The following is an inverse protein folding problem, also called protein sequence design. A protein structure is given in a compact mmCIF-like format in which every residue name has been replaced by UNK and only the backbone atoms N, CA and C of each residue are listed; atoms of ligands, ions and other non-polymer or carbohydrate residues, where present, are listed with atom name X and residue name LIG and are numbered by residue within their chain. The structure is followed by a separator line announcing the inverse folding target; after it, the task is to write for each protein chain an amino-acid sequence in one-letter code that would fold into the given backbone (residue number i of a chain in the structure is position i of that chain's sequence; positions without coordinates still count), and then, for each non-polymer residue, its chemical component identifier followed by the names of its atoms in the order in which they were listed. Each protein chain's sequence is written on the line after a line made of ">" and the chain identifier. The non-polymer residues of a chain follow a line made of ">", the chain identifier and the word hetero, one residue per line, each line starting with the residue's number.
data_IF_444234419607
#
_entry.id   IF_444234419607
#
_cell.length_a   1.000
_cell.length_b   1.000
_cell.length_c   1.000
_cell.angle_alpha   90.00
_cell.angle_beta   90.00
_cell.angle_gamma   90.00
#
_symmetry.space_group_name_H-M   'P 1'
#
loop_
_entity.id
_entity.type
_entity.pdbx_description
1 polymer ?
#
# COMPACT_ATOMS: atom_id res chain seq x y z
N UNK A 1 44.34 -71.64 -67.78
CA UNK A 1 45.64 -71.02 -66.72
C UNK A 1 46.25 -70.03 -67.43
N UNK A 2 45.95 -68.27 -66.94
CA UNK A 2 46.37 -67.83 -67.21
C UNK A 2 44.97 -66.75 -68.60
N UNK A 3 45.67 -65.81 -67.60
CA UNK A 3 44.13 -64.17 -67.52
C UNK A 3 45.32 -63.06 -68.61
N UNK A 4 44.74 -62.54 -69.10
CA UNK A 4 46.16 -61.36 -69.77
C UNK A 4 45.61 -60.13 -68.74
N UNK A 5 46.91 -60.25 -68.60
CA UNK A 5 46.96 -58.77 -67.67
C UNK A 5 46.94 -57.16 -68.65
N UNK A 6 46.01 -56.18 -68.43
CA UNK A 6 45.45 -55.37 -68.60
C UNK A 6 44.64 -54.24 -68.03
N UNK A 7 45.59 -53.63 -67.16
CA UNK A 7 45.40 -52.18 -66.37
C UNK A 7 46.56 -51.36 -66.55
N UNK A 8 46.87 -50.50 -67.67
CA UNK A 8 47.40 -49.35 -67.79
C UNK A 8 46.70 -48.14 -66.69
N UNK A 9 47.03 -48.52 -65.42
CA UNK A 9 46.15 -47.27 -64.35
C UNK A 9 47.73 -46.32 -65.13
N UNK A 10 47.15 -45.40 -66.07
CA UNK A 10 48.10 -44.24 -65.70
C UNK A 10 47.22 -43.29 -64.28
N UNK A 11 48.03 -43.13 -63.83
CA UNK A 11 48.14 -41.96 -62.59
C UNK A 11 47.83 -40.46 -62.80
N UNK A 12 46.78 -40.31 -63.17
CA UNK A 12 45.93 -38.61 -63.47
C UNK A 12 45.69 -38.62 -61.70
N UNK A 13 47.02 -38.09 -61.18
CA UNK A 13 46.52 -37.25 -59.97
C UNK A 13 45.85 -35.65 -60.53
N UNK A 14 44.16 -36.39 -60.84
CA UNK A 14 43.38 -35.20 -60.25
C UNK A 14 43.57 -34.66 -58.59
N UNK A 15 44.19 -33.60 -58.68
CA UNK A 15 43.94 -32.86 -57.19
C UNK A 15 43.05 -32.59 -57.32
N UNK A 16 41.55 -33.13 -57.03
CA UNK A 16 40.05 -32.17 -56.38
C UNK A 16 40.76 -30.71 -55.38
N UNK A 17 40.23 -29.69 -56.39
CA UNK A 17 40.44 -28.71 -55.41
C UNK A 17 39.63 -28.47 -54.16
N UNK A 18 40.38 -28.54 -53.19
CA UNK A 18 39.76 -28.21 -51.44
C UNK A 18 38.70 -27.31 -51.64
N UNK A 19 37.75 -27.75 -51.47
CA UNK A 19 36.57 -27.00 -51.73
C UNK A 19 36.61 -26.49 -50.17
N UNK A 20 37.17 -24.83 -50.02
CA UNK A 20 36.84 -24.20 -49.02
C UNK A 20 36.44 -24.19 -47.88
N UNK A 21 36.35 -24.94 -46.55
CA UNK A 21 35.48 -24.84 -45.39
C UNK A 21 34.68 -23.82 -45.45
N UNK A 22 32.92 -24.35 -45.23
CA UNK A 22 32.10 -23.54 -45.23
C UNK A 22 32.78 -22.38 -44.07
N UNK A 23 32.83 -20.96 -44.16
CA UNK A 23 33.21 -20.06 -43.02
C UNK A 23 32.16 -20.36 -42.18
N UNK A 24 32.95 -20.29 -40.88
CA UNK A 24 31.73 -20.62 -39.43
C UNK A 24 30.45 -19.08 -39.86
N UNK A 25 29.93 -19.50 -40.19
CA UNK A 25 28.51 -18.17 -39.72
C UNK A 25 28.51 -17.74 -38.76
N UNK A 26 28.76 -16.26 -38.97
CA UNK A 26 28.70 -15.30 -38.02
C UNK A 26 27.41 -15.04 -37.02
N UNK A 27 26.92 -15.91 -36.30
CA UNK A 27 25.51 -15.92 -35.31
C UNK A 27 25.21 -14.23 -35.28
N UNK A 28 24.52 -13.97 -35.23
CA UNK A 28 23.84 -12.15 -35.08
C UNK A 28 23.91 -12.55 -33.41
N UNK A 29 24.96 -11.82 -32.75
CA UNK A 29 24.97 -11.86 -31.73
C UNK A 29 23.64 -10.48 -31.20
N UNK A 30 23.05 -11.16 -30.19
CA UNK A 30 21.53 -9.72 -29.94
C UNK A 30 21.92 -8.92 -29.17
N UNK A 31 21.39 -7.82 -29.78
CA UNK A 31 21.90 -6.35 -29.36
C UNK A 31 22.00 -6.10 -27.46
N UNK A 32 23.74 -6.94 -27.58
CA UNK A 32 24.18 -6.66 -26.12
C UNK A 32 24.10 -5.46 -25.56
N UNK A 33 24.40 -4.60 -26.21
CA UNK A 33 24.34 -3.10 -25.86
C UNK A 33 23.18 -2.31 -24.90
N UNK A 34 22.23 -2.65 -25.87
CA UNK A 34 21.27 -2.46 -24.82
C UNK A 34 20.96 -3.22 -23.55
N UNK A 35 20.82 -4.46 -23.09
CA UNK A 35 20.79 -4.95 -22.08
C UNK A 35 21.99 -4.59 -21.26
N UNK A 36 22.67 -4.79 -21.56
CA UNK A 36 24.33 -4.19 -20.86
C UNK A 36 23.85 -2.53 -20.28
N UNK A 37 23.48 -1.35 -21.31
CA UNK A 37 22.82 -0.36 -20.46
C UNK A 37 21.85 -0.37 -19.06
N UNK A 38 20.87 -1.27 -19.67
CA UNK A 38 19.82 -1.32 -18.73
C UNK A 38 20.72 -2.11 -17.10
N UNK A 39 21.25 -2.98 -17.52
CA UNK A 39 21.95 -3.33 -16.62
C UNK A 39 22.34 -2.28 -15.64
N UNK A 40 23.79 -1.41 -16.41
CA UNK A 40 24.89 -0.61 -15.52
C UNK A 40 23.74 0.47 -15.00
N UNK A 41 22.46 0.65 -15.39
CA UNK A 41 21.37 1.54 -14.84
C UNK A 41 20.67 0.86 -13.59
N UNK A 42 20.48 -0.30 -13.76
CA UNK A 42 20.01 -0.93 -12.46
C UNK A 42 20.41 -1.28 -11.70
N UNK A 43 21.79 -1.92 -11.93
CA UNK A 43 22.82 -1.67 -10.68
C UNK A 43 22.97 -1.55 -9.58
N UNK A 44 23.03 -0.18 -9.35
CA UNK A 44 22.93 0.82 -8.06
C UNK A 44 21.99 0.29 -7.61
N UNK A 45 20.65 0.17 -8.13
CA UNK A 45 19.26 0.05 -7.64
C UNK A 45 19.06 -0.79 -7.22
N UNK A 46 19.69 -2.16 -7.66
CA UNK A 46 19.79 -3.71 -7.33
C UNK A 46 21.10 -4.23 -6.35
N UNK A 47 21.45 -3.09 -5.81
CA UNK A 47 22.41 -3.42 -4.46
C UNK A 47 21.98 -3.82 -3.49
N UNK A 48 22.37 -4.40 -2.43
CA UNK A 48 22.34 -5.36 -1.36
C UNK A 48 22.57 -3.83 -0.13
N UNK A 49 23.10 -2.97 -0.52
CA UNK A 49 23.33 -2.06 1.03
C UNK A 49 22.27 -0.48 0.94
N UNK A 50 22.04 -0.63 -0.36
CA UNK A 50 20.01 0.07 -0.08
C UNK A 50 19.55 -0.74 0.12
N UNK A 51 19.06 -2.21 0.08
CA UNK A 51 18.28 -2.56 0.60
C UNK A 51 18.31 -2.79 2.36
N UNK A 52 19.89 -2.97 2.53
CA UNK A 52 20.02 -2.94 3.92
C UNK A 52 19.72 -1.68 4.73
N UNK A 53 20.32 -0.72 4.09
CA UNK A 53 19.95 1.36 4.52
C UNK A 53 18.26 0.87 4.35
N UNK A 54 17.27 1.01 3.60
CA UNK A 54 16.29 0.96 3.29
C UNK A 54 15.35 0.22 4.73
N UNK A 55 15.76 -0.85 4.77
CA UNK A 55 15.20 -2.01 6.06
C UNK A 55 15.59 -1.52 7.45
N UNK A 56 16.40 -0.64 7.45
CA UNK A 56 16.71 -0.06 8.71
C UNK A 56 15.66 1.05 9.00
N UNK A 57 16.00 2.15 7.92
CA UNK A 57 14.86 3.24 7.81
C UNK A 57 13.18 2.59 8.00
N UNK A 58 12.92 1.51 7.03
CA UNK A 58 11.76 0.93 7.78
C UNK A 58 11.90 0.48 9.18
N UNK A 59 12.82 0.25 9.70
CA UNK A 59 12.53 -0.46 11.22
C UNK A 59 12.00 0.76 12.73
N UNK A 60 13.19 1.81 11.67
CA UNK A 60 12.87 3.03 12.58
C UNK A 60 11.58 3.40 12.42
N UNK A 61 11.27 3.84 11.16
CA UNK A 61 9.62 4.09 10.79
C UNK A 61 8.46 3.24 11.66
N UNK A 62 8.82 2.04 11.35
CA UNK A 62 7.42 1.08 12.21
C UNK A 62 7.75 1.21 13.91
N UNK A 63 9.04 1.36 14.06
CA UNK A 63 9.20 1.80 15.65
C UNK A 63 8.61 3.19 16.08
N UNK A 64 8.60 4.31 15.57
CA UNK A 64 8.26 5.52 15.67
C UNK A 64 6.84 5.84 15.29
N UNK A 65 6.25 4.66 14.39
CA UNK A 65 5.07 4.46 14.13
C UNK A 65 3.87 4.03 15.25
N UNK A 66 4.36 2.77 15.75
CA UNK A 66 3.60 2.13 16.79
C UNK A 66 4.14 2.96 18.05
N UNK A 67 5.08 3.59 18.27
CA UNK A 67 5.13 4.77 19.13
C UNK A 67 3.92 5.93 19.37
N UNK A 68 3.93 6.35 18.02
CA UNK A 68 3.02 7.35 18.06
C UNK A 68 1.23 6.70 17.79
N UNK A 69 1.30 5.37 17.32
CA UNK A 69 -0.07 4.54 17.56
C UNK A 69 -0.52 5.02 18.71
N UNK A 70 0.17 5.05 20.18
CA UNK A 70 -0.38 5.16 21.52
C UNK A 70 -1.61 6.07 21.50
N UNK A 71 -1.04 7.66 21.44
CA UNK A 71 -1.81 9.12 21.35
C UNK A 71 -2.38 9.28 19.87
N UNK A 72 -1.81 8.92 18.70
CA UNK A 72 -2.78 9.23 17.46
C UNK A 72 -3.80 8.18 17.15
N UNK A 73 -3.93 7.41 17.40
CA UNK A 73 -4.99 6.24 16.88
C UNK A 73 -4.22 5.23 15.79
N UNK A 74 -4.35 4.08 15.71
CA UNK A 74 -3.93 3.54 14.32
C UNK A 74 -4.53 4.45 12.94
N UNK A 75 -5.51 4.44 12.95
CA UNK A 75 -5.95 5.42 10.95
C UNK A 75 -4.84 6.57 11.16
N UNK A 76 -4.83 7.47 12.12
CA UNK A 76 -3.81 8.32 11.86
C UNK A 76 -2.51 8.21 11.45
N UNK A 77 -2.30 7.39 12.37
CA UNK A 77 -0.47 6.76 12.39
C UNK A 77 -0.64 6.19 10.37
N UNK A 78 -0.98 5.07 10.67
CA UNK A 78 -1.50 4.84 8.97
C UNK A 78 -1.44 5.90 7.74
N UNK A 79 -2.06 6.89 8.06
CA UNK A 79 -2.04 8.02 7.31
C UNK A 79 -1.07 9.17 7.27
N UNK A 80 -0.74 9.01 8.27
CA UNK A 80 1.00 10.18 8.34
C UNK A 80 1.94 9.83 8.33
N UNK A 81 2.38 8.59 8.97
CA UNK A 81 3.63 7.88 9.28
C UNK A 81 3.92 7.03 7.94
N UNK A 82 2.71 5.95 7.30
CA UNK A 82 2.99 4.98 6.41
C UNK A 82 2.65 5.42 5.11
N UNK A 83 1.44 5.83 4.67
CA UNK A 83 0.57 6.67 3.32
C UNK A 83 1.30 7.84 2.97
N UNK A 84 2.25 8.37 3.56
CA UNK A 84 3.25 9.80 3.01
C UNK A 84 4.21 9.82 2.38
N UNK A 85 4.76 10.43 2.00
CA UNK A 85 5.99 10.36 1.36
C UNK A 85 7.14 11.36 2.56
N UNK A 86 6.94 11.90 2.86
CA UNK A 86 7.63 12.76 4.11
C UNK A 86 7.08 12.16 5.56
N UNK A 87 7.34 11.96 6.47
CA UNK A 87 6.59 11.87 7.93
C UNK A 87 7.16 13.03 8.77
N UNK A 88 6.98 13.61 9.35
CA UNK A 88 7.46 14.72 10.49
C UNK A 88 7.27 13.61 11.87
N UNK A 89 8.57 13.43 12.24
CA UNK A 89 8.67 12.72 13.64
C UNK A 89 8.69 12.92 14.53
N UNK A 90 7.59 13.86 15.49
CA UNK A 90 8.20 14.79 16.74
C UNK A 90 9.17 14.05 17.88
N UNK A 91 10.26 14.87 18.25
CA UNK A 91 10.99 14.22 18.73
C UNK A 91 10.59 13.45 20.55
N UNK A 92 9.22 14.25 20.95
CA UNK A 92 8.45 13.34 21.99
C UNK A 92 8.18 12.01 22.07
N UNK A 93 8.23 11.87 20.77
CA UNK A 93 7.56 10.08 20.17
C UNK A 93 8.65 9.18 20.97
N UNK A 94 9.97 9.49 20.95
CA UNK A 94 11.43 8.68 20.78
C UNK A 94 11.31 8.90 22.54
N UNK A 95 11.56 9.92 23.11
CA UNK A 95 12.50 10.36 24.70
C UNK A 95 11.88 11.02 25.52
N UNK A 96 10.31 11.61 25.39
CA UNK A 96 9.93 12.75 25.70
C UNK A 96 8.32 13.38 25.88
N UNK A 97 7.83 11.88 26.61
CA UNK A 97 6.83 11.77 26.79
C UNK A 97 5.34 12.51 27.91
N UNK A 98 6.41 12.99 28.68
CA UNK A 98 6.18 13.99 29.56
C UNK A 98 6.46 15.47 29.04
N UNK A 99 6.90 15.93 28.88
CA UNK A 99 7.02 17.49 28.10
C UNK A 99 6.61 18.17 27.43
N UNK A 100 6.33 19.27 27.72
CA UNK A 100 5.82 19.84 27.16
C UNK A 100 6.70 20.82 25.71
N UNK A 101 7.31 19.92 24.83
CA UNK A 101 7.87 19.92 24.10
C UNK A 101 6.86 20.28 22.88
N UNK A 102 7.11 22.07 22.22
CA UNK A 102 6.16 21.84 20.80
C UNK A 102 6.74 21.25 20.34
N UNK A 103 5.12 20.53 19.56
CA UNK A 103 4.88 19.88 18.66
C UNK A 103 5.70 20.28 16.82
N UNK A 104 5.99 21.29 16.81
CA UNK A 104 6.99 21.76 15.91
C UNK A 104 8.26 21.18 15.97
N UNK A 105 8.87 20.99 16.88
CA UNK A 105 10.15 20.17 17.34
C UNK A 105 10.02 18.44 17.04
N UNK A 106 10.72 18.41 15.37
CA UNK A 106 10.61 16.81 15.10
C UNK A 106 11.82 17.08 13.66
N UNK A 107 12.09 15.73 13.52
CA UNK A 107 12.71 15.63 12.25
C UNK A 107 12.33 14.92 11.36
N UNK A 108 12.56 15.25 9.72
CA UNK A 108 12.00 14.89 9.27
C UNK A 108 12.21 13.48 8.37
N UNK A 109 11.50 13.08 8.07
CA UNK A 109 12.13 11.32 8.22
C UNK A 109 11.33 10.99 6.84
N UNK A 110 12.07 9.67 5.83
CA UNK A 110 11.27 9.43 4.95
C UNK A 110 9.75 8.37 5.45
N UNK A 111 8.93 8.52 4.76
CA UNK A 111 7.56 8.14 4.82
C UNK A 111 7.46 6.78 4.20
N UNK A 112 6.65 5.91 4.77
CA UNK A 112 6.24 4.80 4.28
C UNK A 112 6.38 4.13 2.62
N UNK A 113 5.57 5.66 2.27
CA UNK A 113 5.74 5.49 0.30
C UNK A 113 6.93 5.51 -0.13
N UNK A 114 7.77 6.62 0.72
CA UNK A 114 9.05 6.83 -0.66
C UNK A 114 9.94 5.68 0.26
N UNK A 115 9.94 4.91 1.41
CA UNK A 115 11.03 3.65 1.63
C UNK A 115 9.76 2.29 0.78
N UNK A 116 8.86 2.23 1.21
CA UNK A 116 8.22 0.85 0.08
C UNK A 116 8.34 1.09 -1.44
N UNK A 117 8.04 2.26 -1.82
CA UNK A 117 8.42 2.25 -3.43
C UNK A 117 9.88 1.88 -3.79
N UNK A 118 10.61 2.69 -2.76
CA UNK A 118 12.05 2.35 -2.92
C UNK A 118 12.97 1.01 -2.51
N UNK A 119 11.90 -0.15 -1.88
CA UNK A 119 12.23 -1.29 -1.91
C UNK A 119 11.56 -2.09 -2.87
N UNK A 120 10.94 -1.54 -3.34
CA UNK A 120 10.13 -2.36 -4.46
C UNK A 120 10.64 -2.11 -5.38
N UNK A 121 11.21 -0.86 -5.95
CA UNK A 121 12.15 -0.95 -7.11
C UNK A 121 13.51 -1.60 -7.10
N UNK A 122 13.97 -1.69 -5.80
CA UNK A 122 15.47 -2.07 -5.72
C UNK A 122 15.30 -4.10 -5.61
N UNK A 123 13.82 -4.26 -5.07
CA UNK A 123 13.27 -5.59 -4.87
C UNK A 123 13.11 -5.82 -6.41
N UNK A 124 12.20 -5.92 -7.34
CA UNK A 124 12.58 -5.73 -8.84
C UNK A 124 13.88 -5.89 -9.43
N UNK A 125 14.54 -4.55 -9.46
CA UNK A 125 15.79 -4.44 -9.95
C UNK A 125 16.41 -5.48 -9.93
N UNK A 126 17.44 -6.25 -8.68
CA UNK A 126 17.76 -6.98 -7.77
C UNK A 126 17.28 -8.18 -8.82
N UNK A 127 15.90 -8.76 -8.74
CA UNK A 127 15.63 -10.01 -9.58
C UNK A 127 15.82 -9.75 -10.66
N UNK A 128 15.06 -8.82 -11.49
CA UNK A 128 15.87 -8.71 -12.88
C UNK A 128 17.25 -8.82 -13.29
N UNK A 129 18.30 -8.43 -12.32
CA UNK A 129 19.81 -8.37 -12.98
C UNK A 129 19.91 -9.86 -12.08
N UNK A 130 19.91 -10.45 -11.23
CA UNK A 130 20.34 -11.33 -11.20
C UNK A 130 19.86 -12.80 -11.36
N UNK A 131 18.37 -12.73 -12.48
CA UNK A 131 17.79 -13.44 -12.84
C UNK A 131 18.43 -15.00 -13.34
N UNK A 132 18.32 -15.95 -12.29
CA UNK A 132 19.00 -17.06 -12.81
C UNK A 132 17.79 -18.38 -12.77
N UNK A 133 17.03 -18.28 -13.49
CA UNK A 133 15.50 -19.83 -13.54
C UNK A 133 16.23 -20.93 -13.28
N UNK A 134 16.25 -21.44 -12.26
CA UNK A 134 16.50 -22.92 -11.61
C UNK A 134 16.01 -23.28 -10.40
N UNK A 135 14.83 -24.43 -11.21
CA UNK A 135 14.22 -24.65 -10.49
C UNK A 135 14.42 -25.56 -9.00
N UNK A 136 15.88 -25.74 -8.64
CA UNK A 136 16.38 -25.43 -7.21
C UNK A 136 16.62 -24.26 -6.38
N UNK A 137 16.38 -23.38 -7.00
CA UNK A 137 15.77 -21.95 -6.01
C UNK A 137 14.33 -21.20 -6.13
N UNK A 138 13.74 -22.40 -6.70
CA UNK A 138 12.10 -22.07 -6.81
C UNK A 138 11.55 -20.88 -5.57
N UNK A 139 11.65 -21.78 -4.15
CA UNK A 139 11.55 -21.18 -2.97
C UNK A 139 11.90 -19.78 -2.97
N UNK A 140 13.03 -19.23 -3.30
CA UNK A 140 13.14 -18.18 -3.44
C UNK A 140 12.53 -16.98 -3.95
N UNK A 141 12.44 -17.41 -5.31
CA UNK A 141 11.42 -16.93 -6.30
C UNK A 141 10.30 -16.53 -5.80
N UNK A 142 10.08 -17.42 -4.94
CA UNK A 142 8.24 -17.64 -4.48
C UNK A 142 7.54 -16.43 -3.30
N UNK A 143 8.69 -16.66 -2.49
CA UNK A 143 8.58 -15.66 -1.57
C UNK A 143 9.09 -13.74 -2.45
N UNK A 144 10.09 -13.93 -2.79
CA UNK A 144 9.93 -12.44 -3.54
C UNK A 144 9.18 -11.80 -4.24
N UNK A 145 8.43 -12.68 -5.07
CA UNK A 145 7.67 -12.21 -5.98
C UNK A 145 6.17 -12.09 -5.05
N UNK A 146 5.90 -13.55 -3.58
CA UNK A 146 5.11 -12.87 -2.73
C UNK A 146 5.34 -11.54 -2.09
N UNK A 147 6.17 -10.85 -1.41
CA UNK A 147 6.33 -10.01 -0.89
C UNK A 147 6.13 -8.89 -2.19
N UNK A 148 6.80 -8.60 -3.33
CA UNK A 148 6.13 -8.13 -4.06
C UNK A 148 4.79 -7.63 -4.71
N UNK A 149 3.98 -8.73 -4.90
CA UNK A 149 2.45 -9.07 -4.67
C UNK A 149 1.64 -8.23 -3.78
N UNK A 150 2.55 -8.71 -2.57
CA UNK A 150 1.88 -7.84 -1.22
C UNK A 150 1.51 -6.76 -1.18
N UNK A 151 3.38 -5.99 -1.12
CA UNK A 151 3.44 -4.33 -1.57
C UNK A 151 2.76 -4.20 -2.90
N UNK A 152 2.53 -4.28 -3.81
CA UNK A 152 1.57 -3.72 -5.01
C UNK A 152 0.19 -3.70 -4.33
N UNK A 153 0.02 -5.05 -3.52
CA UNK A 153 -1.75 -4.67 -2.78
C UNK A 153 -1.69 -3.98 -1.95
N UNK A 154 -0.62 -3.09 -1.03
CA UNK A 154 -0.98 -2.41 -0.09
C UNK A 154 -1.03 -0.91 -0.90
N UNK A 155 -0.08 -1.32 -2.05
CA UNK A 155 -0.33 0.39 -2.99
C UNK A 155 -1.50 0.79 -3.40
N UNK A 156 -1.59 -0.44 -3.69
CA UNK A 156 -3.28 -0.13 -4.81
C UNK A 156 -4.35 0.01 -4.04
N UNK A 157 -4.52 -0.94 -2.75
CA UNK A 157 -5.27 -0.15 -1.50
C UNK A 157 -4.63 1.00 -0.92
N UNK A 158 -3.87 1.47 -0.69
CA UNK A 158 -3.57 2.84 -0.89
C UNK A 158 -4.00 3.81 -1.24
N UNK A 159 -3.87 3.84 -2.78
CA UNK A 159 -4.52 4.66 -3.92
C UNK A 159 -5.78 4.78 -4.08
N UNK A 160 -6.10 3.58 -4.67
CA UNK A 160 -7.72 2.91 -5.22
C UNK A 160 -8.57 3.06 -3.93
N UNK A 161 -8.05 2.71 -3.01
CA UNK A 161 -9.34 1.90 -1.73
C UNK A 161 -10.23 3.71 -1.03
N UNK A 162 -11.30 3.66 -1.52
CA UNK A 162 -12.33 4.45 -0.96
C UNK A 162 -12.41 3.86 0.20
N UNK A 163 -12.20 4.43 1.48
CA UNK A 163 -12.38 4.06 2.72
C UNK A 163 -14.07 4.05 3.46
N UNK A 164 -14.57 3.14 2.72
CA UNK A 164 -16.05 2.90 2.82
C UNK A 164 -16.14 2.00 4.47
N UNK A 165 -16.49 2.34 5.09
CA UNK A 165 -16.80 1.34 6.30
C UNK A 165 -18.45 1.13 6.66
N UNK A 166 -18.32 0.03 6.56
CA UNK A 166 -19.83 -1.10 6.58
C UNK A 166 -19.51 -1.22 8.68
N UNK A 167 -19.84 -0.94 8.89
CA UNK A 167 -20.30 -1.49 10.77
C UNK A 167 -21.41 -2.69 10.65
N UNK A 168 -21.16 -3.33 10.69
CA UNK A 168 -22.37 -4.21 10.34
C UNK A 168 -22.05 -5.46 11.65
N UNK A 169 -23.57 -4.94 12.78
CA UNK A 169 -23.53 -5.39 13.74
C UNK A 169 -24.40 -6.94 13.66
N UNK A 170 -23.62 -7.83 14.42
CA UNK A 170 -23.83 -8.84 14.51
C UNK A 170 -25.57 -9.67 14.19
N UNK A 171 -26.32 -9.58 13.55
CA UNK A 171 -27.53 -9.97 13.03
C UNK A 171 -28.22 -9.10 12.51
N UNK A 172 -27.97 -8.04 11.61
CA UNK A 172 -28.67 -7.43 11.01
C UNK A 172 -28.34 -7.42 9.54
N UNK A 173 -29.30 -7.64 8.39
CA UNK A 173 -28.89 -6.85 6.77
C UNK A 173 -29.40 -5.93 6.74
N UNK A 174 -28.31 -5.08 6.40
CA UNK A 174 -28.84 -4.12 5.76
C UNK A 174 -28.39 -3.13 4.43
N UNK A 175 -29.37 -2.73 3.30
CA UNK A 175 -29.30 -3.01 2.22
C UNK A 175 -28.90 -0.81 1.96
N UNK A 176 -28.11 -0.09 3.39
CA UNK A 176 -27.68 0.82 3.01
C UNK A 176 -26.42 1.05 3.56
N UNK A 177 -25.57 2.40 3.07
CA UNK A 177 -24.36 3.25 3.36
C UNK A 177 -24.62 4.05 4.00
N UNK A 178 -24.08 3.58 5.23
CA UNK A 178 -23.65 4.20 6.49
C UNK A 178 -22.34 5.13 6.60
N UNK A 179 -22.45 6.60 6.48
CA UNK A 179 -21.10 7.21 6.59
C UNK A 179 -20.98 7.71 8.29
N UNK A 180 -20.08 7.26 8.95
CA UNK A 180 -19.55 7.93 10.35
C UNK A 180 -18.92 8.73 10.98
N UNK A 181 -18.93 9.76 9.76
CA UNK A 181 -17.90 10.56 10.09
C UNK A 181 -18.87 12.13 10.47
N UNK A 182 -20.02 11.73 10.74
CA UNK A 182 -21.54 12.14 11.06
C UNK A 182 -22.11 12.03 11.83
N UNK A 183 -22.16 12.75 13.08
CA UNK A 183 -23.06 12.56 14.24
C UNK A 183 -24.23 13.21 13.81
N UNK A 184 -25.42 12.26 13.69
CA UNK A 184 -26.67 12.45 13.43
C UNK A 184 -27.86 12.49 14.51
N UNK A 185 -28.71 12.76 14.83
CA UNK A 185 -30.04 12.98 15.73
C UNK A 185 -31.11 12.00 15.29
N UNK A 186 -31.40 11.03 15.54
CA UNK A 186 -32.33 9.80 15.25
C UNK A 186 -33.71 9.96 16.09
N UNK A 187 -34.65 10.34 15.93
CA UNK A 187 -35.94 10.06 16.79
C UNK A 187 -36.81 8.51 16.30
N UNK A 188 -36.78 7.87 16.84
CA UNK A 188 -37.37 6.32 16.89
C UNK A 188 -38.65 6.24 17.52
N UNK A 189 -39.90 6.16 16.58
CA UNK A 189 -41.06 5.85 17.47
C UNK A 189 -41.34 4.56 17.29
N UNK A 190 -41.33 3.52 18.46
CA UNK A 190 -41.69 2.10 18.09
C UNK A 190 -42.69 1.77 18.57
N UNK A 191 -43.83 2.58 18.30
CA UNK A 191 -45.47 2.88 18.77
C UNK A 191 -45.67 1.42 17.90
N UNK A 192 -45.42 0.86 16.87
CA UNK A 192 -45.88 -0.11 15.54
C UNK A 192 -45.50 -1.28 16.32
N UNK A 193 -46.25 -2.18 16.49
CA UNK A 193 -45.53 -3.78 16.22
C UNK A 193 -44.72 -4.72 15.30
N UNK A 194 -44.89 -3.68 14.05
CA UNK A 194 -44.05 -4.37 12.83
C UNK A 194 -43.13 -3.82 12.95
N UNK A 195 -42.86 -1.76 12.72
CA UNK A 195 -42.16 -1.35 11.94
C UNK A 195 -41.82 -0.10 12.74
N UNK A 196 -40.38 0.69 13.06
CA UNK A 196 -40.07 1.18 13.47
C UNK A 196 -40.08 3.07 12.91
N UNK A 197 -40.71 3.77 13.09
CA UNK A 197 -40.52 5.15 12.21
C UNK A 197 -39.28 6.02 12.86
N UNK A 198 -38.32 6.04 12.07
CA UNK A 198 -36.93 7.13 12.42
C UNK A 198 -36.56 8.26 11.58
N UNK A 199 -36.59 9.08 12.25
CA UNK A 199 -36.69 10.23 11.92
C UNK A 199 -35.14 11.05 11.88
N UNK A 200 -34.23 11.29 11.21
CA UNK A 200 -33.08 11.25 11.21
C UNK A 200 -32.70 12.72 10.76
N UNK A 201 -32.19 13.65 12.02
CA UNK A 201 -31.50 15.01 11.67
C UNK A 201 -29.75 14.94 11.26
N UNK A 202 -29.47 15.19 10.28
CA UNK A 202 -27.95 14.98 9.85
C UNK A 202 -27.05 15.95 10.97
N UNK A 203 -26.00 15.75 10.93
CA UNK A 203 -24.97 16.90 11.41
C UNK A 203 -25.13 18.34 10.92
N UNK A 204 -24.81 18.40 9.90
CA UNK A 204 -25.12 19.75 9.06
C UNK A 204 -26.16 20.37 9.80
N UNK A 205 -27.27 20.22 9.73
CA UNK A 205 -27.96 21.16 10.58
C UNK A 205 -27.70 21.04 11.86
N UNK A 206 -27.18 20.30 12.85
CA UNK A 206 -27.08 20.05 13.86
C UNK A 206 -25.78 20.94 14.35
N UNK A 207 -24.98 21.82 13.39
CA UNK A 207 -24.18 22.40 13.27
C UNK A 207 -24.55 23.43 13.69
N UNK A 208 -25.61 24.40 13.18
CA UNK A 208 -25.89 26.07 12.88
C UNK A 208 -26.54 25.89 14.47
N UNK A 209 -25.94 26.76 14.81
CA UNK A 209 -26.33 27.34 16.40
C UNK A 209 -27.56 27.99 15.89
N UNK A 210 -28.62 28.20 16.84
CA UNK A 210 -29.80 29.48 17.08
C UNK A 210 -30.91 28.83 15.68
N UNK A 211 -30.66 27.62 14.87
CA UNK A 211 -32.04 27.32 14.01
C UNK A 211 -32.52 26.41 14.18
N UNK A 212 -33.82 26.17 14.78
CA UNK A 212 -35.40 25.51 14.93
C UNK A 212 -35.42 24.69 14.12
N UNK A 213 -35.22 23.11 14.29
CA UNK A 213 -35.07 22.44 13.58
C UNK A 213 -36.80 22.14 13.45
N UNK A 214 -37.26 22.65 12.59
CA UNK A 214 -39.06 22.11 12.71
C UNK A 214 -39.54 21.31 11.24
N UNK A 215 -39.70 20.25 11.29
CA UNK A 215 -39.91 19.19 10.36
C UNK A 215 -41.34 18.09 10.64
N UNK A 216 -42.25 18.28 9.66
CA UNK A 216 -43.88 17.61 10.07
C UNK A 216 -43.16 16.29 10.65
N UNK A 217 -42.76 15.77 10.38
CA UNK A 217 -41.84 14.18 10.60
C UNK A 217 -41.32 13.87 11.84
N UNK A 218 -40.90 15.01 12.87
CA UNK A 218 -40.88 15.17 13.82
C UNK A 218 -41.58 14.98 15.19
N UNK A 219 -41.33 14.31 15.87
CA UNK A 219 -42.38 14.31 17.09
C UNK A 219 -42.31 15.52 18.10
N UNK A 220 -41.18 16.33 18.07
CA UNK A 220 -41.00 17.45 18.55
C UNK A 220 -40.28 18.39 18.11
N UNK A 221 -40.17 19.79 18.43
CA UNK A 221 -39.51 20.63 17.90
C UNK A 221 -37.99 20.96 18.32
N UNK A 222 -37.02 20.41 17.71
CA UNK A 222 -35.56 20.72 18.19
C UNK A 222 -34.67 21.86 18.00
N UNK A 223 -34.05 22.64 19.01
CA UNK A 223 -33.27 23.77 18.97
C UNK A 223 -32.05 23.50 19.69
N UNK A 224 -30.65 23.65 18.37
CA UNK A 224 -29.54 23.48 19.16
C UNK A 224 -29.44 24.19 20.29
N UNK A 225 -28.84 24.48 21.36
CA UNK A 225 -28.39 25.15 22.15
C UNK A 225 -26.74 25.27 22.20
N UNK A 226 -26.06 24.12 22.03
CA UNK A 226 -24.59 24.00 21.58
C UNK A 226 -24.07 22.99 21.25
N UNK A 227 -23.60 22.51 20.27
CA UNK A 227 -23.03 21.43 19.35
C UNK A 227 -21.90 21.11 19.84
N UNK A 228 -20.99 19.70 20.26
CA UNK A 228 -19.82 19.31 20.81
C UNK A 228 -19.47 18.38 19.99
N UNK A 229 -18.21 18.30 19.45
CA UNK A 229 -17.69 17.14 18.97
C UNK A 229 -16.81 15.51 19.63
N UNK A 230 -16.94 15.95 20.35
CA UNK A 230 -16.44 14.52 21.17
C UNK A 230 -16.92 15.15 23.07
N UNK A 231 -18.47 14.84 22.68
CA UNK A 231 -19.04 14.65 23.75
C UNK A 231 -19.48 12.99 24.24
N UNK A 232 -19.59 12.25 25.31
CA UNK A 232 -19.98 11.17 25.27
C UNK A 232 -21.50 11.79 25.96
N UNK A 233 -22.35 11.11 25.79
CA UNK A 233 -23.92 10.66 26.25
C UNK A 233 -23.97 10.29 27.73
N UNK A 234 -24.32 11.46 28.79
CA UNK A 234 -24.77 11.30 30.19
C UNK A 234 -26.03 10.89 30.40
N UNK A 235 -26.24 9.75 30.63
CA UNK A 235 -28.10 9.41 31.03
C UNK A 235 -28.55 10.66 32.66
N UNK A 236 -27.73 11.20 32.95
CA UNK A 236 -27.72 11.94 34.31
C UNK A 236 -27.68 13.46 33.94
N UNK A 237 -29.33 14.57 33.68
CA UNK A 237 -28.85 15.87 33.50
C UNK A 237 -27.63 16.33 34.37
N UNK A 238 -26.56 17.04 34.37
CA UNK A 238 -25.78 18.05 34.92
C UNK A 238 -26.29 18.96 35.78
N UNK A 239 -26.25 18.90 37.13
CA UNK A 239 -27.15 20.19 38.46
C UNK A 239 -26.81 21.29 37.63
N UNK A 240 -28.15 22.28 37.28
CA UNK A 240 -28.28 23.47 36.93
C UNK A 240 -29.52 23.69 35.77
N UNK A 241 -29.67 21.75 35.05
CA UNK A 241 -30.81 21.96 33.89
C UNK A 241 -31.79 21.90 34.67
N UNK A 242 -32.70 22.43 33.92
CA UNK A 242 -33.92 21.72 34.03
C UNK A 242 -34.69 21.91 32.89
N UNK A 243 -35.77 20.15 33.04
CA UNK A 243 -36.47 19.94 31.80
C UNK A 243 -37.75 20.53 32.41
N UNK A 244 -38.29 22.00 31.47
CA UNK A 244 -39.40 22.44 31.53
C UNK A 244 -40.22 21.74 30.50
#
# INVERSE_FOLDING_TARGET
>A
MQAPSSWEASNVSQTLPVAAAPQPRSRPTPDSTAWDMVKKILAPVASLKLTVGLMILAMILVFAGTLAQKELGIHTVVSKYFRSWVVWIPLRVFFLWNTDLSKWVGIPFPGGYTIGFALLFNLLAAHLVRFQASWRRAGIWIIHVGIILLMLGELFTGLLAVESRMAIEEGRASNYTEDFHKAELAFVDASAADQDNVVVVPAGMLRNKNKRIVDNRLPVQVEVVQFMVNSKIEDTMPAGYSNH
#
